data_IF_934011787354
#
_entry.id   IF_934011787354
#
_cell.length_a   1.000
_cell.length_b   1.000
_cell.length_c   1.000
_cell.angle_alpha   90.00
_cell.angle_beta   90.00
_cell.angle_gamma   90.00
#
_symmetry.space_group_name_H-M   'P 1'
#
loop_
_entity.id
_entity.type
_entity.pdbx_description
1 polymer ?
#
# COMPACT_ATOMS: atom_id res chain seq x y z
N UNK A 1 -25.93 33.69 -52.43
CA UNK A 1 -27.23 31.85 -52.10
C UNK A 1 -25.84 31.12 -52.20
N UNK A 2 -25.33 30.64 -51.04
CA UNK A 2 -24.21 29.38 -50.96
C UNK A 2 -22.57 29.72 -51.49
N UNK A 3 -21.83 29.93 -50.49
CA UNK A 3 -21.08 29.50 -49.09
C UNK A 3 -20.20 28.60 -49.76
N UNK A 4 -18.69 28.61 -49.60
CA UNK A 4 -17.62 28.19 -49.29
C UNK A 4 -17.55 26.70 -48.72
N UNK A 5 -16.82 25.40 -49.21
CA UNK A 5 -15.85 24.51 -48.56
C UNK A 5 -15.45 23.71 -49.33
N UNK A 6 -13.90 23.55 -49.03
CA UNK A 6 -12.72 22.96 -49.13
C UNK A 6 -12.89 21.44 -49.06
N UNK A 7 -12.61 20.83 -49.54
CA UNK A 7 -11.98 19.03 -49.62
C UNK A 7 -10.91 18.76 -48.90
N UNK A 8 -10.89 18.55 -48.25
CA UNK A 8 -10.31 18.14 -46.95
C UNK A 8 -9.24 16.60 -47.52
N UNK A 9 -7.70 16.78 -47.46
CA UNK A 9 -6.96 15.31 -47.00
C UNK A 9 -6.25 15.60 -45.71
N UNK A 10 -7.12 14.08 -45.23
CA UNK A 10 -6.93 13.33 -43.85
C UNK A 10 -5.20 13.00 -43.76
N UNK A 11 -4.42 13.40 -43.32
CA UNK A 11 -3.10 12.69 -43.29
C UNK A 11 -3.61 12.06 -41.79
N UNK A 12 -2.46 10.53 -42.42
CA UNK A 12 -2.45 9.12 -41.54
C UNK A 12 -1.81 9.62 -40.00
N UNK A 13 -2.36 9.93 -38.99
CA UNK A 13 -1.54 10.01 -37.24
C UNK A 13 -1.94 8.50 -36.67
N UNK A 14 -0.54 8.03 -36.85
CA UNK A 14 -0.61 6.59 -35.90
C UNK A 14 -0.51 7.09 -35.00
N UNK A 15 -1.60 6.61 -33.78
CA UNK A 15 -1.73 7.38 -32.79
C UNK A 15 -2.13 5.82 -32.09
N UNK A 16 -0.35 5.25 -31.08
CA UNK A 16 -0.30 4.61 -29.66
C UNK A 16 -2.44 4.62 -28.94
N UNK A 17 -2.64 3.74 -28.79
CA UNK A 17 -3.92 3.60 -27.35
C UNK A 17 -3.33 4.21 -26.52
N UNK A 18 -3.86 6.04 -26.30
CA UNK A 18 -4.13 6.38 -25.08
C UNK A 18 -4.75 5.35 -24.13
N UNK A 19 -3.90 4.90 -23.08
CA UNK A 19 -4.42 4.46 -21.93
C UNK A 19 -4.69 5.43 -21.18
N UNK A 20 -6.17 6.00 -21.52
CA UNK A 20 -6.63 6.62 -20.88
C UNK A 20 -7.32 6.21 -19.35
N UNK A 21 -6.26 6.45 -18.23
CA UNK A 21 -6.48 6.31 -16.96
C UNK A 21 -8.28 6.77 -16.57
N UNK A 22 -9.11 5.52 -16.86
CA UNK A 22 -10.13 5.20 -16.49
C UNK A 22 -10.07 5.48 -14.53
N UNK A 23 -9.85 6.76 -14.21
CA UNK A 23 -10.35 7.49 -13.03
C UNK A 23 -11.27 6.14 -12.47
N UNK A 24 -11.11 4.72 -12.53
CA UNK A 24 -12.10 4.12 -11.81
C UNK A 24 -12.97 4.99 -10.37
N UNK A 25 -14.13 4.55 -10.83
CA UNK A 25 -15.46 4.99 -9.58
C UNK A 25 -14.65 4.11 -8.21
N UNK A 26 -13.47 4.69 -7.13
CA UNK A 26 -13.34 4.38 -5.80
C UNK A 26 -14.47 3.80 -5.84
N UNK A 27 -14.45 2.55 -5.35
CA UNK A 27 -16.02 2.30 -4.29
C UNK A 27 -15.77 3.14 -2.84
N UNK A 28 -16.83 2.99 -2.85
CA UNK A 28 -16.92 4.10 -1.53
C UNK A 28 -16.60 3.88 -0.11
N UNK A 29 -15.97 2.37 -0.31
CA UNK A 29 -15.28 1.78 0.62
C UNK A 29 -14.32 0.99 0.67
N UNK A 30 -13.09 1.29 -0.50
CA UNK A 30 -11.90 0.89 -0.24
C UNK A 30 -11.12 1.70 0.47
N UNK A 31 -10.14 0.66 1.33
CA UNK A 31 -9.22 1.22 2.35
C UNK A 31 -7.93 1.59 1.56
N UNK A 32 -7.86 2.87 1.75
CA UNK A 32 -6.33 3.95 1.09
C UNK A 32 -5.48 3.28 2.44
N UNK A 33 -4.04 3.04 1.50
CA UNK A 33 -3.08 2.43 2.65
C UNK A 33 -1.91 3.58 2.24
N UNK A 34 -1.59 4.28 3.26
CA UNK A 34 -0.05 4.78 3.67
C UNK A 34 0.89 3.18 4.00
N UNK A 35 2.47 2.96 2.92
CA UNK A 35 2.76 2.21 3.10
C UNK A 35 4.21 2.58 3.89
N UNK A 36 4.80 2.20 5.18
CA UNK A 36 5.82 2.46 5.19
C UNK A 36 6.86 1.23 5.13
N UNK A 37 8.04 1.08 4.74
CA UNK A 37 8.95 -0.01 4.79
C UNK A 37 10.37 0.51 5.22
N UNK A 38 10.76 -0.04 5.93
CA UNK A 38 12.57 -0.54 6.45
C UNK A 38 13.17 -1.95 6.12
N UNK A 39 13.51 -2.17 5.04
CA UNK A 39 13.61 -3.51 4.73
C UNK A 39 15.16 -3.62 3.98
N UNK A 40 16.41 -4.39 4.88
CA UNK A 40 17.41 -4.04 4.45
C UNK A 40 17.97 -4.77 3.03
N UNK A 41 17.21 -5.67 2.54
CA UNK A 41 17.14 -6.28 1.66
C UNK A 41 17.60 -5.03 0.35
N UNK A 42 18.49 -5.91 -0.47
CA UNK A 42 19.09 -4.89 -1.98
C UNK A 42 18.06 -4.29 -2.83
N UNK A 43 17.16 -4.86 -3.18
CA UNK A 43 15.58 -5.16 -4.00
C UNK A 43 14.12 -5.12 -2.99
N UNK A 44 15.07 -4.17 -1.94
CA UNK A 44 13.77 -3.95 -0.97
C UNK A 44 12.55 -3.26 -1.81
N UNK A 45 12.72 -2.09 -2.55
CA UNK A 45 11.90 -1.24 -3.32
C UNK A 45 10.86 -2.09 -4.37
N UNK A 46 11.98 -2.51 -5.17
CA UNK A 46 11.38 -3.69 -6.04
C UNK A 46 10.14 -4.74 -5.68
N UNK A 47 10.72 -5.36 -4.52
CA UNK A 47 9.48 -6.36 -3.16
C UNK A 47 8.58 -5.82 -3.09
N UNK A 48 8.54 -4.24 -2.62
CA UNK A 48 7.46 -3.25 -1.98
C UNK A 48 6.91 -3.41 -3.31
N UNK A 49 7.06 -2.84 -4.24
CA UNK A 49 6.47 -2.72 -5.55
C UNK A 49 5.19 -3.95 -5.69
N UNK A 50 5.84 -5.27 -5.88
CA UNK A 50 5.36 -6.64 -6.29
C UNK A 50 4.40 -6.23 -4.93
N UNK A 51 4.64 -6.06 -3.71
CA UNK A 51 3.35 -6.28 -2.76
C UNK A 51 2.23 -4.96 -3.05
N UNK A 52 2.77 -3.97 -3.53
CA UNK A 52 1.40 -2.95 -3.92
C UNK A 52 1.02 -3.79 -4.36
N UNK A 53 1.26 -4.22 -5.99
CA UNK A 53 0.74 -4.56 -6.66
C UNK A 53 -0.04 -5.85 -6.55
N UNK A 54 0.21 -6.76 -5.62
CA UNK A 54 -0.40 -7.82 -4.99
C UNK A 54 -1.68 -7.08 -3.78
N UNK A 55 -1.13 -6.01 -3.32
CA UNK A 55 -2.73 -5.62 -2.44
C UNK A 55 -3.78 -4.69 -3.41
N UNK A 56 -2.83 -4.15 -4.13
CA UNK A 56 -4.20 -3.59 -5.58
C UNK A 56 -5.18 -4.60 -6.03
N UNK A 57 -4.41 -6.12 -6.37
CA UNK A 57 -5.15 -7.08 -7.45
C UNK A 57 -6.06 -7.97 -6.52
N UNK A 58 -5.57 -7.65 -4.96
CA UNK A 58 -6.35 -7.72 -3.98
C UNK A 58 -7.98 -8.40 -4.03
N UNK A 59 -9.00 -9.44 -3.89
CA UNK A 59 -10.35 -9.54 -3.56
C UNK A 59 -11.01 -9.40 -2.51
N UNK A 60 -12.11 -8.59 -2.91
CA UNK A 60 -12.84 -7.93 -4.41
C UNK A 60 -11.52 -6.88 -4.48
N UNK A 61 -11.62 -7.12 -6.12
CA UNK A 61 -10.86 -5.75 -6.92
C UNK A 61 -11.13 -4.48 -6.00
N UNK A 62 -9.97 -3.97 -6.01
CA UNK A 62 -10.14 -1.94 -5.95
C UNK A 62 -10.93 -2.02 -3.95
N UNK A 63 -10.39 -3.50 -3.27
CA UNK A 63 -11.22 -2.93 -1.54
C UNK A 63 -10.08 -2.55 -0.99
N UNK A 64 -8.57 -2.39 -1.35
CA UNK A 64 -7.43 -1.88 -0.70
C UNK A 64 -6.58 -1.48 -1.94
N UNK A 65 -6.06 0.28 -1.76
CA UNK A 65 -5.76 0.73 -2.60
C UNK A 65 -4.06 1.45 -1.54
N UNK A 66 -3.25 1.22 -2.86
CA UNK A 66 -1.97 1.57 -2.41
C UNK A 66 -1.49 2.57 -3.75
N UNK A 67 -1.30 3.71 -3.78
CA UNK A 67 -1.18 4.94 -4.46
C UNK A 67 0.65 5.01 -4.17
N UNK A 68 1.83 5.26 -5.42
CA UNK A 68 2.76 5.31 -5.30
C UNK A 68 3.27 6.42 -4.42
N UNK A 69 2.59 7.68 -4.32
CA UNK A 69 2.57 8.35 -3.63
C UNK A 69 2.71 8.33 -2.06
N UNK A 70 1.99 7.20 -1.97
CA UNK A 70 1.41 7.10 -0.31
C UNK A 70 2.68 5.51 -0.33
N UNK A 71 3.78 5.34 -0.14
CA UNK A 71 4.45 4.83 -0.22
C UNK A 71 6.07 5.39 -0.18
N UNK A 72 6.53 5.18 1.52
CA UNK A 72 7.54 6.03 1.93
C UNK A 72 8.69 5.11 2.75
N UNK A 73 9.99 4.97 1.74
CA UNK A 73 10.94 4.16 2.77
C UNK A 73 11.60 5.36 3.66
N UNK A 74 11.63 4.14 5.03
CA UNK A 74 11.60 4.85 6.44
C UNK A 74 13.44 5.47 6.70
N UNK A 75 14.32 4.69 5.59
CA UNK A 75 15.89 4.70 5.24
C UNK A 75 16.03 6.52 4.78
N UNK A 76 14.75 6.78 3.83
CA UNK A 76 15.30 8.03 3.26
C UNK A 76 14.73 9.06 3.63
N UNK A 77 13.41 9.02 5.13
CA UNK A 77 13.25 9.83 4.89
C UNK A 77 13.52 10.49 6.60
N UNK A 78 12.83 11.35 7.24
CA UNK A 78 13.06 11.75 8.43
C UNK A 78 12.03 11.28 9.50
N UNK A 79 12.08 10.63 10.42
CA UNK A 79 11.38 10.05 11.24
C UNK A 79 9.95 11.04 11.68
N UNK A 80 10.29 12.36 12.20
CA UNK A 80 9.21 13.27 12.30
C UNK A 80 8.21 13.28 10.93
N UNK A 81 8.60 13.31 10.09
CA UNK A 81 7.57 13.53 8.56
C UNK A 81 6.59 12.34 8.78
N UNK A 82 7.38 11.24 8.96
CA UNK A 82 6.77 9.73 9.09
C UNK A 82 5.79 9.36 9.98
N UNK A 83 6.24 10.26 11.24
CA UNK A 83 5.16 10.29 12.33
C UNK A 83 4.13 11.10 11.83
N UNK A 84 4.49 12.50 11.87
CA UNK A 84 3.36 12.88 11.49
C UNK A 84 2.24 13.23 10.31
N UNK A 85 2.99 12.41 9.19
CA UNK A 85 1.87 11.92 8.39
C UNK A 85 1.04 10.55 8.68
N UNK A 86 1.64 9.55 9.53
CA UNK A 86 1.03 8.39 10.08
C UNK A 86 -0.22 9.14 10.98
N UNK A 87 0.17 9.82 11.82
CA UNK A 87 -0.70 10.71 12.42
C UNK A 87 -2.28 11.19 11.33
N UNK A 88 -1.60 11.86 10.68
CA UNK A 88 -2.87 12.26 9.54
C UNK A 88 -3.56 11.45 9.05
N UNK A 89 -3.01 10.48 8.51
CA UNK A 89 -3.48 9.07 8.07
C UNK A 89 -4.37 8.03 8.95
N UNK A 90 -3.90 7.72 10.45
CA UNK A 90 -4.71 7.04 10.74
C UNK A 90 -6.15 8.17 11.76
N UNK A 91 -6.13 9.29 11.35
CA UNK A 91 -7.42 10.63 12.05
C UNK A 91 -8.13 10.40 10.35
N UNK A 92 -8.00 9.63 9.49
CA UNK A 92 -8.80 9.17 8.46
C UNK A 92 -9.91 8.30 7.82
N UNK A 93 -11.02 8.11 8.20
CA UNK A 93 -11.72 6.92 8.48
C UNK A 93 -11.56 5.84 7.83
N UNK A 94 -11.34 6.05 6.07
CA UNK A 94 -10.89 5.16 5.36
C UNK A 94 -9.35 4.35 4.88
N UNK A 95 -8.99 5.01 6.11
CA UNK A 95 -7.18 5.35 5.60
C UNK A 95 -6.48 4.12 6.50
N UNK A 96 -5.37 3.22 6.69
CA UNK A 96 -4.62 2.57 7.26
C UNK A 96 -3.22 2.43 7.01
N UNK A 97 -2.76 2.22 7.98
CA UNK A 97 -1.16 2.39 7.72
C UNK A 97 -0.31 1.08 7.44
N UNK A 98 0.25 0.77 6.54
CA UNK A 98 1.01 -0.70 6.72
C UNK A 98 2.80 -0.58 6.80
N UNK A 99 3.37 -1.00 7.80
CA UNK A 99 4.35 -0.93 8.35
C UNK A 99 5.06 -2.34 7.56
N UNK A 100 5.49 -2.39 6.73
CA UNK A 100 6.88 -3.71 6.17
C UNK A 100 7.95 -3.85 7.08
N UNK A 101 7.82 -4.86 7.62
CA UNK A 101 9.50 -5.36 8.52
C UNK A 101 9.99 -6.23 7.56
N UNK A 102 11.29 -6.27 7.15
CA UNK A 102 12.23 -6.96 6.37
C UNK A 102 13.54 -6.56 6.30
N UNK A 103 13.72 -6.95 7.69
CA UNK A 103 15.24 -6.78 8.43
C UNK A 103 15.27 -6.46 10.07
N UNK A 104 16.11 -6.13 10.68
CA UNK A 104 16.63 -5.26 12.10
C UNK A 104 16.46 -3.86 11.77
N UNK A 105 15.70 -3.52 12.35
CA UNK A 105 16.12 -1.65 12.96
C UNK A 105 14.39 -0.98 12.65
N UNK A 106 13.28 -1.42 12.69
CA UNK A 106 12.44 -0.91 12.88
C UNK A 106 11.72 -1.03 14.55
N UNK A 107 11.79 -0.56 15.20
CA UNK A 107 11.70 -0.56 16.91
C UNK A 107 10.27 -0.38 16.87
N UNK A 108 9.31 -1.13 17.49
CA UNK A 108 8.19 -0.76 17.91
C UNK A 108 7.50 0.76 18.79
N UNK A 109 8.63 1.11 19.30
CA UNK A 109 8.56 1.76 20.69
C UNK A 109 8.10 3.18 19.82
N UNK A 110 8.82 3.03 18.26
CA UNK A 110 8.35 4.69 17.77
C UNK A 110 6.82 4.76 17.70
N UNK A 111 5.95 3.88 17.23
CA UNK A 111 4.52 3.60 17.31
C UNK A 111 3.57 3.30 17.74
N UNK A 112 3.81 3.21 19.21
CA UNK A 112 2.67 2.79 19.99
C UNK A 112 2.74 4.50 20.81
N UNK A 113 1.16 4.50 21.44
CA UNK A 113 0.81 5.46 22.47
C UNK A 113 1.58 5.20 23.31
N UNK A 114 1.03 6.43 24.19
CA UNK A 114 1.08 6.87 25.70
C UNK A 114 0.63 5.39 26.63
N UNK A 115 0.05 4.35 26.27
CA UNK A 115 -0.65 3.54 26.59
C UNK A 115 0.82 1.84 26.59
N UNK A 116 1.39 2.32 25.91
CA UNK A 116 2.05 1.44 25.13
C UNK A 116 1.35 0.91 23.80
N UNK A 117 0.16 1.25 23.32
CA UNK A 117 -0.69 0.42 22.56
C UNK A 117 -0.46 0.73 21.04
N UNK A 118 -0.30 0.04 20.00
CA UNK A 118 -0.28 0.27 18.56
C UNK A 118 -1.74 0.50 17.93
N UNK A 119 -2.21 1.43 17.34
CA UNK A 119 -3.25 2.10 16.65
C UNK A 119 -3.93 1.13 15.79
N UNK A 120 -4.98 1.17 15.94
CA UNK A 120 -5.89 -0.45 15.52
C UNK A 120 -6.07 -0.14 13.65
N UNK A 121 -5.28 0.86 13.57
CA UNK A 121 -5.43 1.42 11.91
C UNK A 121 -3.92 0.98 11.82
N UNK A 122 -3.04 0.33 12.26
CA UNK A 122 -1.81 0.22 11.84
C UNK A 122 -1.70 -0.91 12.19
N UNK A 123 -0.99 -1.63 10.82
CA UNK A 123 -1.27 -3.20 10.40
C UNK A 123 0.57 -3.41 10.23
N UNK A 124 1.13 -3.91 11.47
CA UNK A 124 2.87 -4.54 11.13
C UNK A 124 2.52 -5.59 10.22
N UNK A 125 3.67 -5.36 9.26
CA UNK A 125 3.35 -6.32 7.79
C UNK A 125 5.05 -7.02 8.16
N UNK A 126 5.15 -8.40 8.21
CA UNK A 126 6.28 -9.30 7.82
C UNK A 126 6.28 -10.21 6.65
N UNK A 127 7.37 -10.28 5.74
CA UNK A 127 7.31 -10.95 4.82
C UNK A 127 7.51 -12.92 5.11
N UNK A 128 8.38 -12.90 5.85
CA UNK A 128 8.29 -14.27 6.58
C UNK A 128 7.04 -14.95 6.92
N UNK A 129 7.44 -16.22 7.44
CA UNK A 129 6.56 -17.03 7.80
C UNK A 129 6.42 -16.70 9.44
N UNK A 130 7.49 -16.04 9.84
CA UNK A 130 6.82 -16.05 11.23
C UNK A 130 7.49 -14.10 11.77
N UNK A 131 6.67 -13.81 12.92
CA UNK A 131 6.87 -12.34 13.25
C UNK A 131 7.90 -12.39 14.03
N UNK A 132 8.48 -10.93 13.37
CA UNK A 132 9.63 -10.56 14.33
C UNK A 132 9.32 -10.31 15.99
N UNK A 133 10.54 -10.67 16.51
CA UNK A 133 10.75 -10.94 17.95
C UNK A 133 9.87 -9.19 19.15
N UNK A 134 10.33 -8.13 18.26
CA UNK A 134 10.08 -7.25 18.30
C UNK A 134 8.14 -6.46 18.09
N UNK A 135 8.00 -7.63 16.90
CA UNK A 135 6.42 -7.32 16.11
C UNK A 135 5.72 -8.19 16.47
N UNK A 136 5.62 -9.42 17.34
CA UNK A 136 4.37 -10.46 17.95
C UNK A 136 3.11 -10.40 17.25
N UNK A 137 2.94 -9.06 17.08
CA UNK A 137 1.18 -9.08 16.01
C UNK A 137 1.55 -9.04 14.64
N UNK A 138 2.50 -9.00 13.99
CA UNK A 138 2.88 -8.77 12.60
C UNK A 138 1.88 -9.76 12.17
N UNK A 139 1.53 -9.21 10.68
CA UNK A 139 0.46 -10.43 9.50
C UNK A 139 2.14 -10.97 8.84
N UNK A 140 2.13 -12.02 8.95
CA UNK A 140 3.32 -12.29 8.40
C UNK A 140 2.81 -12.97 6.94
N UNK A 141 3.17 -12.69 5.47
CA UNK A 141 3.07 -13.12 4.19
C UNK A 141 3.22 -14.68 3.86
N UNK A 142 4.20 -15.13 4.33
CA UNK A 142 4.52 -16.53 4.39
C UNK A 142 5.26 -16.98 3.40
N UNK A 143 6.37 -15.98 2.68
CA UNK A 143 7.41 -16.06 1.80
C UNK A 143 8.60 -16.72 2.49
N UNK A 144 9.02 -17.76 1.95
CA UNK A 144 9.94 -18.28 2.47
C UNK A 144 11.19 -17.52 2.17
N UNK A 145 11.43 -17.06 0.67
CA UNK A 145 13.09 -16.21 0.41
C UNK A 145 12.19 -15.05 -0.05
N UNK A 146 12.02 -14.20 0.66
CA UNK A 146 10.96 -12.67 0.46
C UNK A 146 12.36 -11.97 -0.30
N UNK A 147 13.85 -12.38 -0.43
CA UNK A 147 14.90 -11.71 -1.58
C UNK A 147 14.25 -12.31 -2.76
N UNK A 148 14.21 -13.06 -2.97
CA UNK A 148 14.04 -13.65 -4.10
C UNK A 148 12.26 -13.41 -4.85
N UNK A 149 11.92 -12.75 -4.64
CA UNK A 149 10.61 -12.74 -5.00
C UNK A 149 10.56 -11.79 -6.36
N UNK A 150 10.17 -12.73 -7.16
CA UNK A 150 10.34 -12.02 -8.70
C UNK A 150 8.99 -11.33 -9.46
N UNK A 151 8.06 -11.81 -8.83
CA UNK A 151 6.54 -10.99 -9.08
C UNK A 151 5.43 -11.09 -7.78
N UNK A 152 4.36 -10.40 -8.29
CA UNK A 152 3.40 -9.90 -7.04
C UNK A 152 2.37 -11.49 -7.18
N UNK A 153 2.26 -12.08 -7.65
CA UNK A 153 1.48 -13.83 -7.42
C UNK A 153 2.09 -14.33 -6.11
N UNK A 154 3.42 -14.28 -6.26
CA UNK A 154 4.15 -14.87 -5.47
C UNK A 154 3.55 -14.68 -4.04
N UNK A 155 3.42 -13.46 -3.64
CA UNK A 155 2.66 -12.94 -2.51
C UNK A 155 1.13 -13.33 -2.17
N UNK A 156 0.06 -14.05 -3.47
CA UNK A 156 -1.38 -14.58 -3.05
C UNK A 156 -0.92 -15.86 -2.34
N UNK A 157 -1.95 -15.88 -1.07
CA UNK A 157 -2.54 -16.56 -0.89
C UNK A 157 -3.17 -16.13 1.05
N UNK A 158 -2.75 -17.34 1.66
CA UNK A 158 -3.72 -17.28 3.33
C UNK A 158 -3.22 -16.22 4.08
N UNK A 159 -1.66 -14.99 3.85
CA UNK A 159 -0.71 -14.66 4.79
C UNK A 159 -1.45 -13.09 4.09
N UNK A 160 -1.75 -12.95 2.53
CA UNK A 160 -1.83 -11.33 1.97
C UNK A 160 -3.98 -11.24 2.26
N UNK A 161 -4.08 -12.77 1.97
CA UNK A 161 -5.54 -12.27 1.98
C UNK A 161 -5.93 -12.02 3.66
N UNK A 162 -5.63 -13.13 5.02
CA UNK A 162 -5.82 -12.30 6.08
C UNK A 162 -5.46 -10.78 6.26
N UNK A 163 -4.48 -10.15 6.01
CA UNK A 163 -4.05 -9.26 5.87
C UNK A 163 -5.03 -7.91 5.26
N UNK A 164 -5.48 -8.71 4.19
CA UNK A 164 -6.59 -8.07 3.01
C UNK A 164 -8.00 -7.96 4.12
N UNK A 165 -8.58 -9.05 4.43
CA UNK A 165 -9.49 -8.70 5.18
C UNK A 165 -9.37 -8.14 6.89
N UNK A 166 -8.23 -8.13 7.49
CA UNK A 166 -8.15 -7.51 8.74
C UNK A 166 -8.18 -5.61 8.12
N UNK A 167 -7.20 -5.48 6.71
CA UNK A 167 -7.12 -4.01 6.50
C UNK A 167 -8.81 -3.20 6.29
N UNK A 168 -9.55 -4.22 5.37
CA UNK A 168 -11.44 -4.27 5.04
C UNK A 168 -12.32 -4.16 6.29
N UNK A 169 -11.83 -5.16 7.50
CA UNK A 169 -12.65 -5.34 8.74
C UNK A 169 -11.91 -3.80 9.90
N UNK A 170 -10.62 -3.08 9.27
CA UNK A 170 -10.48 -1.81 10.32
C UNK A 170 -12.01 -0.81 10.38
N UNK A 171 -12.69 -0.77 11.50
CA UNK A 171 -13.57 0.31 11.91
C UNK A 171 -13.37 1.62 11.23
N UNK A 172 -14.30 2.28 10.72
CA UNK A 172 -14.58 3.82 10.35
C UNK A 172 -14.27 4.12 11.98
N UNK A 173 -13.84 4.16 12.95
CA UNK A 173 -13.74 4.60 14.00
C UNK A 173 -13.67 6.44 13.69
N UNK A 174 -14.77 7.02 13.75
CA UNK A 174 -15.39 8.47 13.83
C UNK A 174 -15.11 8.32 15.76
N UNK A 175 -14.30 8.47 16.47
CA UNK A 175 -14.07 7.94 17.87
C UNK A 175 -12.95 8.62 18.69
N UNK A 176 -13.49 9.66 18.71
CA UNK A 176 -12.96 10.87 19.90
C UNK A 176 -11.86 10.72 20.46
N UNK A 177 -10.46 10.32 20.46
CA UNK A 177 -9.25 10.62 21.69
C UNK A 177 -8.84 11.62 21.45
#
# INVERSE_FOLDING_TARGET
MGKEASKTKSAKANTKPVITSSRGKTLDNAKSVLLLYKISWKNASEIVEFFCDALNQAKPPGCVAVENENVMDLSANEMRNVKNRTVQWVMNPNCVVLLCLGGDGLSREGFLDENGKLHCKIFPVCFGNLPPSDWPEAYCLGVKDPEKLDRPNELEGNGLDTLVAAIRGAELTSGLY
#
